data_IF_468143742975
#
_entry.id   IF_468143742975
#
_cell.length_a   1.000
_cell.length_b   1.000
_cell.length_c   1.000
_cell.angle_alpha   90.00
_cell.angle_beta   90.00
_cell.angle_gamma   90.00
#
_symmetry.space_group_name_H-M   'P 1'
#
loop_
_entity.id
_entity.type
_entity.pdbx_description
1 polymer ?
#
# COMPACT_ATOMS: atom_id res chain seq x y z
N UNK A 1 12.11 16.07 -1.95
CA UNK A 1 10.83 16.29 -2.14
C UNK A 1 10.81 14.72 -3.36
N UNK A 2 9.56 14.26 -3.81
CA UNK A 2 9.69 12.74 -4.72
C UNK A 2 10.64 12.15 -4.30
N UNK A 3 11.43 11.39 -5.29
CA UNK A 3 12.53 10.01 -5.48
C UNK A 3 13.54 10.57 -4.43
N UNK A 4 13.89 11.97 -5.00
CA UNK A 4 15.32 12.36 -3.91
C UNK A 4 14.79 12.15 -2.44
N UNK A 5 13.50 12.32 -2.00
CA UNK A 5 13.06 12.12 -0.44
C UNK A 5 13.04 10.72 -0.11
N UNK A 6 12.77 9.59 -0.93
CA UNK A 6 12.75 8.31 -0.85
C UNK A 6 11.54 7.82 -0.79
N UNK A 7 10.59 8.53 -1.29
CA UNK A 7 9.02 8.63 -1.22
C UNK A 7 8.16 7.69 -2.90
N UNK A 8 9.39 6.98 -3.39
CA UNK A 8 8.57 5.69 -4.25
C UNK A 8 7.69 4.57 -3.22
N UNK A 9 7.05 4.40 -4.03
CA UNK A 9 5.87 3.30 -3.73
C UNK A 9 6.44 1.99 -3.47
N UNK A 10 6.29 1.34 -2.92
CA UNK A 10 7.67 -0.24 -2.95
C UNK A 10 6.52 -1.35 -2.93
N UNK A 11 4.99 -1.05 -3.42
CA UNK A 11 4.76 -2.21 -4.02
C UNK A 11 4.49 -1.83 -5.48
N UNK A 12 4.41 -0.75 -6.19
CA UNK A 12 3.71 -0.10 -7.65
C UNK A 12 5.28 0.47 -8.04
N UNK A 13 6.62 0.41 -7.81
CA UNK A 13 7.66 1.00 -8.04
C UNK A 13 7.41 2.74 -8.43
N UNK A 14 5.87 2.99 -8.26
CA UNK A 14 5.31 4.58 -8.62
C UNK A 14 6.66 5.04 -7.87
N UNK A 15 7.14 6.36 -8.37
CA UNK A 15 7.77 7.45 -7.51
C UNK A 15 6.78 9.05 -7.90
N UNK A 16 6.14 8.65 -9.32
CA UNK A 16 5.36 10.65 -9.42
C UNK A 16 4.52 10.98 -8.76
N UNK A 17 3.51 9.71 -8.42
CA UNK A 17 2.04 10.19 -7.44
C UNK A 17 2.72 10.84 -6.34
N UNK A 18 3.74 10.30 -5.42
CA UNK A 18 3.60 10.34 -4.60
C UNK A 18 5.00 11.62 -4.73
N UNK A 19 5.85 11.90 -5.65
CA UNK A 19 6.50 13.34 -5.59
C UNK A 19 5.70 14.43 -6.12
N UNK A 20 4.69 14.44 -7.05
CA UNK A 20 3.26 15.50 -7.07
C UNK A 20 2.56 15.81 -5.58
N UNK A 21 2.22 14.59 -4.56
CA UNK A 21 1.89 14.81 -3.21
C UNK A 21 3.06 15.51 -2.24
N UNK A 22 3.83 15.17 -2.61
CA UNK A 22 5.28 16.30 -1.55
C UNK A 22 5.19 17.57 -1.77
N UNK A 23 5.10 17.73 -3.36
CA UNK A 23 5.63 18.80 -3.68
C UNK A 23 3.88 20.11 -3.42
N UNK A 24 3.25 19.20 -3.70
CA UNK A 24 1.73 19.64 -3.01
C UNK A 24 2.00 20.38 -1.40
N UNK A 25 2.36 19.57 -0.66
CA UNK A 25 2.59 19.67 0.43
C UNK A 25 3.63 21.21 1.10
N UNK A 26 4.54 20.41 -0.26
CA UNK A 26 5.90 21.60 -0.03
C UNK A 26 5.63 23.42 -0.44
N UNK A 27 4.38 23.35 -1.52
CA UNK A 27 3.89 24.37 -2.13
C UNK A 27 2.85 25.31 -0.66
N UNK A 28 2.12 24.52 0.12
CA UNK A 28 1.50 24.53 1.16
C UNK A 28 2.55 24.83 2.35
N UNK A 29 3.31 24.08 2.52
CA UNK A 29 4.49 24.95 3.36
C UNK A 29 4.88 26.25 3.45
N UNK A 30 5.30 26.49 2.08
CA UNK A 30 6.02 27.63 1.89
C UNK A 30 5.17 28.92 1.88
N UNK A 31 3.83 28.55 1.47
CA UNK A 31 2.53 29.47 1.32
C UNK A 31 2.24 29.69 2.40
N UNK A 32 2.08 29.09 3.62
CA UNK A 32 2.24 29.06 5.14
C UNK A 32 3.18 29.81 5.54
N UNK A 33 4.34 30.15 5.43
CA UNK A 33 5.64 30.56 5.26
C UNK A 33 5.52 31.77 5.24
N UNK A 34 5.15 32.35 4.18
CA UNK A 34 5.01 33.17 3.41
C UNK A 34 4.01 34.46 3.55
N UNK A 35 2.77 33.91 3.95
CA UNK A 35 1.18 34.58 4.31
C UNK A 35 1.66 34.94 5.78
N UNK A 36 1.87 33.61 6.58
CA UNK A 36 1.55 33.47 8.17
C UNK A 36 2.56 33.73 8.69
N UNK A 37 3.99 33.58 8.40
CA UNK A 37 5.33 33.49 9.31
C UNK A 37 5.51 32.10 10.21
N UNK A 38 4.39 30.83 9.13
CA UNK A 38 4.89 29.82 10.06
C UNK A 38 6.09 29.29 9.67
N UNK A 39 6.67 28.66 10.83
CA UNK A 39 8.27 28.23 10.16
C UNK A 39 8.20 27.15 9.03
N UNK A 40 9.41 26.78 8.26
CA UNK A 40 9.21 25.77 7.43
C UNK A 40 9.21 24.52 7.66
N UNK A 41 9.88 24.24 9.08
CA UNK A 41 9.76 23.04 9.86
C UNK A 41 8.41 22.13 10.27
N UNK A 42 7.65 22.84 9.78
CA UNK A 42 5.84 22.46 10.17
C UNK A 42 5.50 21.57 8.41
N UNK A 43 6.92 21.23 7.45
CA UNK A 43 6.47 20.74 6.46
C UNK A 43 6.73 19.00 6.60
N UNK A 44 7.83 18.50 7.77
CA UNK A 44 7.96 17.73 8.20
C UNK A 44 7.07 16.62 8.77
N UNK A 45 6.34 17.26 9.56
CA UNK A 45 5.01 16.99 10.42
C UNK A 45 3.90 16.78 9.28
N UNK A 46 3.46 17.42 8.04
CA UNK A 46 2.75 17.46 7.24
C UNK A 46 2.99 15.98 6.17
N UNK A 47 4.53 15.80 5.68
CA UNK A 47 4.38 15.17 4.62
C UNK A 47 4.22 13.74 5.62
N UNK A 48 5.28 13.68 7.28
CA UNK A 48 4.64 12.43 7.77
C UNK A 48 3.35 11.69 7.82
N UNK A 49 2.37 12.59 7.98
CA UNK A 49 1.17 12.58 8.44
C UNK A 49 0.51 12.34 6.52
N UNK A 50 0.65 12.58 6.20
CA UNK A 50 -0.22 12.94 4.96
C UNK A 50 0.41 11.24 3.89
N UNK A 51 1.75 11.28 3.94
CA UNK A 51 2.38 10.55 2.91
C UNK A 51 2.99 9.24 3.44
N UNK A 52 3.86 9.53 4.28
CA UNK A 52 4.99 8.59 5.18
C UNK A 52 3.65 7.67 5.90
N UNK A 53 2.92 8.04 6.77
CA UNK A 53 1.91 7.47 7.67
C UNK A 53 0.75 6.91 7.28
N UNK A 54 0.61 7.32 5.82
CA UNK A 54 -0.93 6.97 5.34
C UNK A 54 -0.77 6.28 4.04
N UNK A 55 0.36 6.21 3.33
CA UNK A 55 0.72 5.46 1.82
C UNK A 55 1.98 5.08 2.28
N UNK A 56 3.02 5.42 2.30
CA UNK A 56 4.41 4.93 2.13
C UNK A 56 4.69 3.50 2.85
N UNK A 57 4.13 4.21 4.65
CA UNK A 57 4.25 2.86 5.93
C UNK A 57 3.67 1.63 5.12
N UNK A 58 2.33 1.75 5.14
CA UNK A 58 1.50 0.88 4.34
C UNK A 58 1.64 0.04 2.96
N UNK A 59 2.04 0.47 2.14
CA UNK A 59 2.88 0.47 1.11
C UNK A 59 4.13 -0.64 1.08
N UNK A 60 5.17 -0.30 2.37
CA UNK A 60 5.99 -1.22 2.95
C UNK A 60 5.15 -2.24 3.09
N UNK A 61 4.62 -2.63 3.92
CA UNK A 61 3.41 -3.67 4.99
C UNK A 61 2.88 -4.22 3.84
N UNK A 62 2.39 -4.02 2.53
CA UNK A 62 1.86 -4.51 1.20
C UNK A 62 2.80 -5.23 0.95
N UNK A 63 4.12 -4.68 0.55
CA UNK A 63 5.22 -5.57 -0.60
C UNK A 63 5.64 -6.46 0.57
N UNK A 64 5.95 -6.54 1.93
CA UNK A 64 6.37 -7.58 2.35
C UNK A 64 5.47 -8.98 2.53
N UNK A 65 4.06 -8.80 2.65
CA UNK A 65 3.22 -9.68 2.47
C UNK A 65 2.98 -10.25 0.80
N UNK A 66 3.01 -9.43 0.06
CA UNK A 66 2.95 -9.97 -1.28
C UNK A 66 4.01 -10.39 -2.15
N UNK A 67 5.55 -9.68 -1.26
CA UNK A 67 6.76 -10.12 -2.46
C UNK A 67 8.04 -10.45 -0.95
N UNK A 68 7.56 -10.70 0.30
CA UNK A 68 8.26 -10.34 1.38
C UNK A 68 9.05 -11.60 1.40
N UNK A 69 8.38 -12.77 1.37
CA UNK A 69 8.78 -13.91 1.75
C UNK A 69 8.52 -15.08 1.20
N UNK A 70 8.67 -16.54 1.54
CA UNK A 70 8.72 -17.84 0.59
C UNK A 70 7.44 -18.48 -0.10
N UNK A 71 6.25 -17.67 0.52
CA UNK A 71 5.17 -17.79 0.57
C UNK A 71 4.12 -16.99 -0.66
N UNK A 72 4.94 -15.61 -1.03
CA UNK A 72 4.66 -14.77 -1.90
C UNK A 72 3.53 -15.36 -3.25
N UNK A 73 4.01 -15.94 -3.51
CA UNK A 73 3.33 -16.63 -5.16
C UNK A 73 2.01 -16.80 -4.55
N UNK A 74 1.87 -18.04 -3.46
CA UNK A 74 1.04 -18.82 -2.69
C UNK A 74 -0.35 -17.45 -2.75
N UNK A 75 0.32 -16.80 -2.16
CA UNK A 75 -0.57 -15.47 -1.24
C UNK A 75 -1.25 -14.70 -2.08
N UNK A 76 -0.10 -14.35 -3.28
CA UNK A 76 -0.52 -13.72 -4.82
C UNK A 76 -1.98 -14.41 -5.64
N UNK A 77 -1.65 -15.64 -5.71
CA UNK A 77 -3.00 -16.66 -6.16
C UNK A 77 -4.22 -16.70 -5.43
N UNK A 78 -4.11 -16.78 -4.11
CA UNK A 78 -5.03 -16.48 -3.60
C UNK A 78 -5.90 -15.43 -3.29
N UNK A 79 -4.87 -14.41 -3.17
CA UNK A 79 -5.18 -12.48 -3.63
C UNK A 79 -6.19 -12.42 -4.37
N UNK A 80 -5.55 -12.70 -5.95
CA UNK A 80 -6.12 -13.37 -6.68
C UNK A 80 -7.76 -13.81 -7.09
N UNK A 81 -7.65 -15.07 -6.60
CA UNK A 81 -9.16 -15.67 -6.68
C UNK A 81 -9.98 -15.48 -5.75
N UNK A 82 -9.61 -14.64 -4.47
CA UNK A 82 -10.66 -14.35 -3.36
C UNK A 82 -11.18 -12.72 -4.72
N UNK A 83 -10.10 -11.99 -4.78
CA UNK A 83 -10.77 -11.09 -5.77
C UNK A 83 -11.35 -11.08 -6.78
N UNK A 84 -11.73 -12.64 -7.50
CA UNK A 84 -12.72 -12.58 -8.45
C UNK A 84 -14.14 -13.10 -7.87
N UNK A 85 -14.11 -13.34 -6.11
CA UNK A 85 -15.13 -13.74 -5.51
C UNK A 85 -15.52 -12.89 -4.63
N UNK A 86 -14.82 -11.88 -3.94
CA UNK A 86 -15.00 -10.99 -2.82
C UNK A 86 -15.07 -9.34 -3.36
N UNK A 87 -16.06 -8.49 -3.55
CA UNK A 87 -15.74 -7.44 -3.77
C UNK A 87 -14.77 -6.49 -3.16
N UNK A 88 -14.83 -6.72 -1.78
CA UNK A 88 -14.21 -5.87 -0.93
C UNK A 88 -12.66 -6.32 -1.39
N UNK A 89 -11.94 -7.23 -1.55
CA UNK A 89 -10.90 -7.62 -1.92
C UNK A 89 -10.69 -7.27 -3.52
N UNK A 90 -11.57 -7.59 -4.12
CA UNK A 90 -11.46 -6.43 -5.96
C UNK A 90 -11.52 -5.47 -5.99
N UNK A 91 -11.99 -4.47 -5.04
CA UNK A 91 -11.71 -3.09 -4.64
C UNK A 91 -10.52 -2.91 -3.94
N UNK A 92 -9.92 -3.75 -2.93
CA UNK A 92 -8.35 -3.73 -2.85
C UNK A 92 -7.73 -3.37 -3.52
N UNK A 93 -7.78 -4.43 -4.64
CA UNK A 93 -6.44 -4.44 -5.52
C UNK A 93 -7.02 -3.27 -7.12
N UNK A 94 -8.33 -3.43 -7.24
CA UNK A 94 -8.29 -1.69 -7.97
C UNK A 94 -8.11 -0.46 -7.28
N UNK A 95 -7.69 -0.33 -6.21
CA UNK A 95 -7.44 0.98 -5.26
C UNK A 95 -5.84 0.68 -5.33
N UNK A 96 -5.19 -0.63 -5.03
CA UNK A 96 -3.84 -0.81 -5.35
C UNK A 96 -3.11 0.25 -6.37
N UNK A 97 -3.58 0.10 -7.72
CA UNK A 97 -3.26 0.67 -9.10
C UNK A 97 -3.45 1.86 -9.04
N UNK A 98 -4.68 2.31 -8.94
CA UNK A 98 -5.14 3.52 -9.29
C UNK A 98 -5.27 4.35 -8.19
N UNK A 99 -4.84 4.14 -6.96
CA UNK A 99 -4.38 4.81 -5.95
C UNK A 99 -5.96 6.18 -5.14
N UNK A 100 -6.93 5.88 -5.55
CA UNK A 100 -8.14 5.81 -5.63
C UNK A 100 -8.55 6.18 -3.92
N UNK A 101 -7.21 5.84 -3.23
CA UNK A 101 -7.82 5.35 -1.62
C UNK A 101 -6.26 5.45 -1.41
N UNK A 102 -6.15 5.53 0.01
CA UNK A 102 -4.71 5.48 0.94
C UNK A 102 -4.19 3.73 0.73
N UNK A 103 -2.86 3.43 0.84
CA UNK A 103 -2.44 2.35 1.16
C UNK A 103 -2.68 2.17 2.51
N UNK A 104 -3.24 2.71 3.29
CA UNK A 104 -3.83 2.47 4.45
C UNK A 104 -5.17 1.50 4.49
N UNK A 105 -6.22 2.32 3.34
CA UNK A 105 -7.46 1.33 3.26
C UNK A 105 -7.23 -0.19 2.65
N UNK A 106 -6.41 0.31 1.80
CA UNK A 106 -6.35 -1.08 1.33
C UNK A 106 -5.57 -2.43 2.00
N UNK A 107 -4.75 -1.73 2.96
CA UNK A 107 -4.29 -2.61 3.52
C UNK A 107 -5.06 -3.16 4.81
N UNK A 108 -5.83 -2.70 5.19
CA UNK A 108 -6.67 -2.80 6.18
C UNK A 108 -7.87 -3.39 6.12
N UNK A 109 -8.07 -3.78 4.13
CA UNK A 109 -9.34 -4.58 3.59
C UNK A 109 -8.84 -5.50 3.39
N UNK A 110 -7.72 -5.90 2.75
CA UNK A 110 -7.02 -7.21 2.83
C UNK A 110 -6.70 -8.05 4.41
N UNK A 111 -6.33 -7.29 4.90
CA UNK A 111 -5.81 -7.71 6.39
C UNK A 111 -7.51 -8.43 7.31
N UNK A 112 -8.44 -7.67 6.90
CA UNK A 112 -10.15 -8.23 7.10
C UNK A 112 -10.53 -9.39 6.76
N UNK A 113 -9.66 -9.66 5.42
CA UNK A 113 -10.10 -11.27 4.84
C UNK A 113 -8.69 -11.97 4.91
N UNK A 114 -7.95 -12.22 5.97
CA UNK A 114 -6.70 -12.59 6.35
C UNK A 114 -7.32 -14.28 6.88
N UNK A 115 -8.02 -14.47 7.36
CA UNK A 115 -9.34 -15.51 7.38
C UNK A 115 -9.24 -16.77 6.73
N UNK A 116 -9.39 -15.72 5.36
CA UNK A 116 -10.37 -16.23 4.44
C UNK A 116 -8.46 -16.74 3.54
N UNK A 117 -7.80 -15.66 3.40
CA UNK A 117 -6.44 -16.28 2.62
C UNK A 117 -6.26 -17.34 3.60
N UNK A 118 -5.87 -17.62 4.49
CA UNK A 118 -5.70 -18.50 5.53
C UNK A 118 -6.20 -19.63 5.69
N UNK A 119 -7.61 -19.74 5.31
CA UNK A 119 -8.11 -21.35 4.92
C UNK A 119 -7.99 -21.52 3.60
N UNK A 120 -7.58 -20.85 2.75
CA UNK A 120 -6.89 -21.49 0.98
C UNK A 120 -5.85 -22.24 1.11
N UNK A 121 -5.15 -21.00 1.89
CA UNK A 121 -3.45 -21.39 2.15
C UNK A 121 -3.74 -23.11 2.57
N UNK A 122 -4.27 -23.28 3.53
CA UNK A 122 -4.19 -24.63 4.40
C UNK A 122 -4.99 -25.71 3.16
N UNK A 123 -5.98 -25.24 2.66
CA UNK A 123 -6.67 -25.93 1.42
C UNK A 123 -6.06 -26.46 0.23
N UNK A 124 -4.89 -25.42 -0.89
CA UNK A 124 -4.06 -25.31 -1.50
C UNK A 124 -3.03 -26.38 -1.05
N UNK A 125 -2.46 -26.46 0.29
CA UNK A 125 -1.07 -27.66 0.52
C UNK A 125 -1.85 -28.77 0.88
N UNK A 126 -3.03 -28.44 1.21
CA UNK A 126 -3.44 -30.25 0.69
C UNK A 126 -3.96 -30.64 -0.77
N UNK A 127 -4.33 -29.86 -1.33
CA UNK A 127 -4.93 -30.54 -2.87
C UNK A 127 -3.08 -31.00 -3.79
N UNK A 128 -2.17 -30.29 -3.04
CA UNK A 128 -0.91 -30.71 -3.24
C UNK A 128 -0.51 -32.12 -3.00
N UNK A 129 -0.68 -32.59 -1.80
CA UNK A 129 -0.67 -34.05 -1.25
C UNK A 129 -1.11 -34.81 -1.68
N UNK A 130 -2.13 -34.41 -2.84
CA UNK A 130 -3.30 -35.81 -3.66
C UNK A 130 -3.02 -35.28 -5.07
N UNK A 131 -2.12 -34.89 -5.44
CA UNK A 131 -1.09 -34.28 -6.62
C UNK A 131 -0.02 -34.84 -7.01
N UNK A 132 0.64 -35.41 -5.66
CA UNK A 132 2.24 -35.57 -5.78
C UNK A 132 1.92 -37.20 -5.17
N UNK A 133 0.55 -37.93 -4.74
CA UNK A 133 0.24 -39.21 -4.62
C UNK A 133 -0.55 -39.93 -6.07
#
# INVERSE_FOLDING_TARGET
MGDSAGFCDPVTFEGISNALKSGKIAAAAITDHLERGIPLTHYDPLVRRELLDKDIKYAQKLRDLLYGHSLSDRIADIAVDLACQDEDMKKAFQWLLNKKESRKKVYKLIMNKKWDILKQLRFSSIKLLFKVI
#
